data_IF_874027341513
#
_entry.id   IF_874027341513
#
_cell.length_a   1.000
_cell.length_b   1.000
_cell.length_c   1.000
_cell.angle_alpha   90.00
_cell.angle_beta   90.00
_cell.angle_gamma   90.00
#
_symmetry.space_group_name_H-M   'P 1'
#
loop_
_entity.id
_entity.type
_entity.pdbx_description
1 polymer ?
#
# COMPACT_ATOMS: atom_id res chain seq x y z
N UNK A 1 23.16 -11.14 -22.76
CA UNK A 1 23.67 -11.88 -21.62
C UNK A 1 24.43 -11.58 -20.92
N UNK A 2 24.07 -11.45 -19.37
CA UNK A 2 24.82 -11.06 -18.07
C UNK A 2 26.61 -11.89 -17.60
N UNK A 3 27.04 -11.21 -17.11
CA UNK A 3 28.14 -12.14 -16.83
C UNK A 3 28.24 -12.28 -15.52
N UNK A 4 27.20 -12.12 -14.69
CA UNK A 4 27.39 -12.49 -12.99
C UNK A 4 26.17 -13.54 -12.86
N UNK A 5 26.12 -14.65 -13.59
CA UNK A 5 24.87 -15.34 -13.14
C UNK A 5 25.87 -16.53 -12.82
N UNK A 6 25.04 -17.41 -12.49
CA UNK A 6 24.87 -18.95 -12.25
C UNK A 6 24.66 -19.91 -13.58
N UNK A 7 25.17 -20.52 -14.00
CA UNK A 7 24.20 -21.36 -14.56
C UNK A 7 23.23 -22.53 -13.67
N UNK A 8 22.37 -22.33 -14.36
CA UNK A 8 21.25 -23.01 -13.87
C UNK A 8 20.74 -24.40 -14.22
N UNK A 9 20.84 -25.41 -13.86
CA UNK A 9 20.14 -26.80 -14.70
C UNK A 9 18.65 -26.63 -14.08
N UNK A 10 17.70 -26.31 -14.97
CA UNK A 10 16.63 -26.35 -14.58
C UNK A 10 15.96 -27.37 -14.15
N UNK A 11 16.53 -28.60 -14.43
CA UNK A 11 16.18 -29.88 -14.30
C UNK A 11 17.51 -30.64 -13.24
N UNK A 12 18.21 -30.59 -12.59
CA UNK A 12 18.76 -31.17 -11.96
C UNK A 12 19.49 -29.89 -10.87
N UNK A 13 19.63 -29.72 -9.80
CA UNK A 13 20.37 -29.17 -9.09
C UNK A 13 21.54 -29.39 -8.39
N UNK A 14 21.99 -30.10 -9.21
CA UNK A 14 23.54 -30.74 -9.16
C UNK A 14 24.44 -29.19 -10.06
N UNK A 15 25.21 -28.59 -8.88
CA UNK A 15 26.13 -27.32 -9.28
C UNK A 15 27.01 -28.43 -10.14
N UNK A 16 26.81 -27.21 -11.38
CA UNK A 16 28.08 -27.23 -13.02
C UNK A 16 28.61 -26.33 -12.25
N UNK A 17 30.20 -27.33 -12.87
CA UNK A 17 31.62 -26.47 -12.36
C UNK A 17 30.93 -25.11 -12.97
N UNK A 18 32.18 -23.95 -11.97
CA UNK A 18 32.06 -22.64 -11.86
C UNK A 18 32.29 -22.36 -13.34
N UNK A 19 31.48 -21.63 -14.38
CA UNK A 19 31.83 -21.07 -15.11
C UNK A 19 31.66 -19.50 -14.95
N UNK A 20 32.59 -18.72 -15.54
CA UNK A 20 32.90 -17.29 -14.78
C UNK A 20 31.87 -16.39 -15.10
N UNK A 21 30.77 -16.69 -15.81
CA UNK A 21 29.62 -16.05 -15.81
C UNK A 21 28.28 -17.10 -15.49
N UNK A 22 27.78 -15.81 -14.96
CA UNK A 22 26.21 -16.94 -14.37
C UNK A 22 25.08 -16.56 -15.50
N UNK A 23 23.71 -16.92 -15.32
CA UNK A 23 22.58 -16.66 -16.35
C UNK A 23 21.78 -15.88 -15.31
N UNK A 24 21.23 -14.84 -15.43
CA UNK A 24 19.78 -14.11 -14.92
C UNK A 24 19.13 -14.54 -15.53
N UNK A 25 18.37 -15.10 -16.44
CA UNK A 25 17.42 -15.56 -17.43
C UNK A 25 16.88 -14.48 -18.56
N UNK A 26 17.54 -13.56 -18.49
CA UNK A 26 17.16 -12.62 -19.76
C UNK A 26 18.22 -12.77 -21.36
N UNK A 27 17.41 -13.25 -21.88
CA UNK A 27 17.53 -12.97 -23.13
C UNK A 27 17.35 -12.85 -24.57
N UNK A 28 18.20 -11.86 -25.24
CA UNK A 28 17.59 -11.80 -26.80
C UNK A 28 18.16 -12.46 -27.63
N UNK A 29 16.90 -12.81 -28.71
CA UNK A 29 17.70 -13.46 -30.12
C UNK A 29 17.21 -12.94 -31.29
N UNK A 30 18.48 -12.39 -31.86
CA UNK A 30 17.94 -12.07 -33.67
C UNK A 30 17.42 -12.69 -34.58
N UNK A 31 17.63 -14.14 -34.28
CA UNK A 31 17.01 -15.11 -35.49
C UNK A 31 15.95 -16.19 -34.77
N UNK A 32 14.70 -15.70 -35.05
CA UNK A 32 13.58 -16.31 -35.05
C UNK A 32 13.62 -17.65 -35.73
N UNK A 33 14.16 -17.99 -36.19
CA UNK A 33 14.34 -19.69 -37.07
C UNK A 33 15.32 -20.19 -36.31
N UNK A 34 15.94 -19.78 -36.58
CA UNK A 34 17.66 -20.89 -35.32
C UNK A 34 17.18 -21.03 -33.92
N UNK A 35 16.24 -20.07 -33.44
CA UNK A 35 15.89 -20.55 -31.42
C UNK A 35 14.80 -21.49 -31.99
N UNK A 36 14.07 -21.73 -32.84
CA UNK A 36 13.09 -21.94 -32.99
C UNK A 36 13.43 -23.71 -33.28
N UNK A 37 14.63 -23.91 -33.99
CA UNK A 37 15.73 -25.48 -34.80
C UNK A 37 15.86 -25.98 -33.52
N UNK A 38 16.64 -24.55 -32.61
CA UNK A 38 17.63 -25.65 -31.34
C UNK A 38 16.49 -25.52 -30.09
N UNK A 39 15.21 -24.75 -29.62
CA UNK A 39 14.33 -25.32 -28.94
C UNK A 39 14.20 -26.90 -29.59
N UNK A 40 13.43 -27.24 -30.94
CA UNK A 40 12.89 -28.44 -31.48
C UNK A 40 14.14 -29.80 -31.53
N UNK A 41 15.55 -28.94 -31.65
CA UNK A 41 16.53 -30.26 -31.22
C UNK A 41 16.98 -30.31 -29.91
N UNK A 42 16.32 -30.07 -28.80
CA UNK A 42 16.57 -29.74 -27.85
C UNK A 42 15.82 -30.30 -26.86
N UNK A 43 14.87 -30.69 -27.79
CA UNK A 43 12.97 -31.19 -27.00
C UNK A 43 12.52 -30.48 -25.74
N UNK A 44 12.79 -29.05 -25.57
CA UNK A 44 12.20 -28.02 -25.20
C UNK A 44 13.18 -27.75 -23.97
N UNK A 45 14.27 -28.76 -23.61
CA UNK A 45 15.64 -28.05 -22.71
C UNK A 45 15.79 -26.49 -23.00
N UNK A 46 15.67 -25.53 -22.50
CA UNK A 46 16.07 -24.63 -23.15
C UNK A 46 17.12 -23.90 -22.69
N UNK A 47 17.90 -24.40 -21.65
CA UNK A 47 19.26 -24.37 -21.57
C UNK A 47 20.43 -24.88 -22.50
N UNK A 48 19.66 -26.14 -23.37
CA UNK A 48 20.53 -27.11 -24.57
C UNK A 48 20.32 -26.01 -25.28
N UNK A 49 19.05 -25.53 -25.58
CA UNK A 49 18.42 -24.32 -26.94
C UNK A 49 19.54 -23.30 -27.47
N UNK A 50 19.41 -23.00 -25.51
CA UNK A 50 20.42 -21.58 -25.63
C UNK A 50 21.99 -21.91 -26.87
N UNK A 51 22.70 -22.85 -26.35
CA UNK A 51 23.66 -23.54 -26.32
C UNK A 51 23.88 -23.66 -27.86
N UNK A 52 23.05 -24.65 -28.37
CA UNK A 52 22.42 -24.62 -29.29
C UNK A 52 22.79 -23.59 -30.99
N UNK A 53 21.72 -22.47 -29.89
CA UNK A 53 21.93 -21.32 -30.64
C UNK A 53 23.08 -20.86 -30.90
N UNK A 54 23.76 -20.63 -29.86
CA UNK A 54 25.08 -20.10 -29.87
C UNK A 54 26.21 -20.20 -30.87
N UNK A 55 25.57 -21.59 -31.09
CA UNK A 55 27.04 -22.48 -31.99
C UNK A 55 26.54 -21.84 -33.59
N UNK A 56 25.04 -21.45 -33.99
CA UNK A 56 24.43 -20.99 -35.17
C UNK A 56 24.74 -19.47 -35.37
N UNK A 57 24.57 -18.70 -34.29
CA UNK A 57 24.67 -17.29 -33.85
C UNK A 57 25.29 -16.94 -32.66
N UNK A 58 26.26 -16.40 -33.14
CA UNK A 58 27.12 -15.89 -31.79
C UNK A 58 26.19 -15.10 -30.99
N UNK A 59 26.58 -15.01 -29.77
CA UNK A 59 25.24 -14.09 -28.73
C UNK A 59 26.68 -13.54 -27.81
N UNK A 60 26.13 -12.20 -27.72
CA UNK A 60 27.18 -11.03 -27.13
C UNK A 60 26.85 -11.05 -25.42
N UNK A 61 27.84 -11.27 -24.40
CA UNK A 61 27.49 -11.14 -22.97
C UNK A 61 27.47 -9.87 -22.85
N UNK A 62 26.40 -9.13 -22.01
CA UNK A 62 26.01 -8.08 -21.47
C UNK A 62 26.18 -8.21 -19.44
N UNK A 63 27.26 -7.19 -19.51
CA UNK A 63 27.07 -7.45 -18.16
C UNK A 63 25.96 -6.17 -17.47
N UNK A 64 25.56 -6.61 -16.37
CA UNK A 64 24.20 -5.77 -15.85
C UNK A 64 24.46 -5.60 -14.52
N UNK A 65 25.16 -4.45 -14.08
CA UNK A 65 24.74 -4.30 -12.50
C UNK A 65 23.97 -2.66 -11.97
N UNK A 66 23.52 -2.66 -10.89
CA UNK A 66 23.18 -3.53 -10.17
C UNK A 66 22.27 -4.86 -10.46
N UNK A 67 22.67 -5.99 -10.25
CA UNK A 67 22.10 -7.16 -10.04
C UNK A 67 21.41 -7.51 -8.76
N UNK A 68 20.10 -8.05 -8.78
CA UNK A 68 19.26 -8.27 -7.66
C UNK A 68 18.33 -9.70 -8.02
N UNK A 69 18.71 -10.99 -7.13
CA UNK A 69 18.39 -11.63 -6.56
C UNK A 69 17.04 -12.38 -6.73
N UNK A 70 16.11 -12.52 -7.25
CA UNK A 70 14.62 -12.56 -6.57
C UNK A 70 14.03 -14.32 -6.70
N UNK A 71 15.17 -15.49 -6.79
CA UNK A 71 14.60 -16.79 -7.05
C UNK A 71 14.28 -17.23 -6.25
N UNK A 72 14.64 -16.74 -4.66
CA UNK A 72 14.08 -17.04 -3.93
C UNK A 72 13.59 -16.63 -2.61
N UNK A 73 12.73 -16.75 -1.68
CA UNK A 73 12.47 -16.08 -0.44
C UNK A 73 13.55 -15.09 0.12
N UNK A 74 15.08 -16.45 0.52
CA UNK A 74 15.82 -15.77 1.32
C UNK A 74 16.71 -14.39 0.18
N UNK A 75 16.90 -14.56 -1.07
CA UNK A 75 17.49 -13.46 -2.09
C UNK A 75 16.06 -12.58 -2.09
N UNK A 76 15.27 -12.80 -2.63
CA UNK A 76 14.06 -11.56 -2.29
C UNK A 76 14.23 -10.64 -1.24
N UNK A 77 14.25 -11.46 -0.15
CA UNK A 77 14.61 -10.67 1.01
C UNK A 77 15.89 -9.84 1.28
N UNK A 78 17.15 -10.43 0.80
CA UNK A 78 17.80 -9.54 0.27
C UNK A 78 18.04 -8.40 -0.64
N UNK A 79 17.93 -8.78 -1.73
CA UNK A 79 17.44 -7.55 -3.20
C UNK A 79 16.68 -6.89 -2.75
N UNK A 80 15.40 -6.92 -1.78
CA UNK A 80 14.55 -6.05 -1.30
C UNK A 80 15.51 -5.04 -0.28
N UNK A 81 16.00 -5.63 0.69
CA UNK A 81 17.19 -4.92 1.42
C UNK A 81 18.06 -3.71 0.76
N UNK A 82 18.59 -4.05 -0.22
CA UNK A 82 19.42 -3.63 -1.14
C UNK A 82 18.68 -2.63 -1.98
N UNK A 83 17.17 -2.63 -2.48
CA UNK A 83 16.76 -2.16 -3.41
C UNK A 83 16.32 -1.13 -2.52
N UNK A 84 16.21 -0.66 -1.67
CA UNK A 84 15.57 -0.12 -1.08
C UNK A 84 15.06 1.64 -1.26
N UNK A 85 14.54 2.05 -1.95
CA UNK A 85 13.78 2.24 -2.61
C UNK A 85 13.99 3.86 -2.00
N UNK A 86 14.95 4.48 -1.85
CA UNK A 86 14.88 6.18 -2.10
C UNK A 86 14.03 6.54 -2.55
N UNK A 87 12.40 6.95 -2.03
CA UNK A 87 11.39 8.05 -2.40
C UNK A 87 12.61 9.49 -2.62
N UNK A 88 11.87 10.34 -3.54
CA UNK A 88 12.61 11.77 -3.27
C UNK A 88 12.65 12.52 -2.19
N UNK A 89 12.51 11.85 -1.27
CA UNK A 89 12.66 12.61 0.42
C UNK A 89 13.15 11.58 1.66
N UNK A 90 13.05 10.69 1.02
CA UNK A 90 13.30 9.64 2.31
C UNK A 90 14.68 9.12 2.04
N UNK A 91 16.17 8.74 2.94
CA UNK A 91 16.76 7.51 2.94
C UNK A 91 16.48 6.26 3.74
N UNK A 92 16.14 5.41 2.71
CA UNK A 92 16.70 4.23 4.37
C UNK A 92 17.73 3.37 3.77
N UNK A 93 18.39 2.90 4.64
CA UNK A 93 19.39 1.89 4.72
C UNK A 93 19.46 1.01 5.85
N UNK A 94 19.68 -0.51 5.05
CA UNK A 94 19.48 -1.79 5.93
C UNK A 94 20.55 -2.08 5.86
N UNK A 95 21.17 -2.26 7.05
CA UNK A 95 22.51 -2.87 7.26
C UNK A 95 22.24 -4.35 8.54
N UNK A 96 23.07 -4.43 8.65
CA UNK A 96 23.19 -5.75 9.88
C UNK A 96 22.09 -6.16 10.73
N UNK A 97 21.14 -5.81 10.10
CA UNK A 97 19.59 -6.08 10.62
C UNK A 97 18.84 -5.02 11.42
N UNK A 98 19.41 -3.65 11.33
CA UNK A 98 18.93 -2.50 11.36
C UNK A 98 18.61 -1.92 10.36
N UNK A 99 16.94 -1.09 10.25
CA UNK A 99 16.87 -0.28 9.22
C UNK A 99 17.48 1.35 10.14
N UNK A 100 17.81 2.34 9.04
CA UNK A 100 17.83 3.06 9.38
C UNK A 100 17.10 4.44 8.59
N UNK A 101 16.45 5.19 8.92
CA UNK A 101 15.34 6.25 7.82
C UNK A 101 15.64 7.59 8.57
N UNK A 102 16.01 8.17 7.57
CA UNK A 102 16.13 9.51 7.51
C UNK A 102 15.53 10.20 6.40
N UNK A 103 15.04 11.76 6.60
CA UNK A 103 14.90 12.59 5.22
C UNK A 103 14.89 14.01 5.11
N UNK A 104 14.58 14.47 4.09
CA UNK A 104 14.97 16.35 4.12
C UNK A 104 13.82 16.47 4.46
N UNK A 105 12.70 16.13 5.08
CA UNK A 105 11.17 16.51 6.25
C UNK A 105 11.90 15.84 7.94
N UNK A 106 12.79 16.71 8.42
CA UNK A 106 13.10 16.98 9.84
C UNK A 106 11.50 16.36 10.96
N UNK A 107 10.85 17.23 10.43
CA UNK A 107 9.67 17.30 10.85
C UNK A 107 8.85 16.27 10.95
N UNK A 108 9.04 15.42 10.21
CA UNK A 108 8.17 13.97 9.56
C UNK A 108 8.87 13.14 10.87
N UNK A 109 10.47 12.88 10.36
CA UNK A 109 11.16 12.56 10.93
C UNK A 109 11.09 12.31 12.70
N UNK A 110 11.19 13.60 12.91
CA UNK A 110 10.98 13.91 14.30
C UNK A 110 9.32 13.16 14.96
N UNK A 111 8.72 13.63 14.50
CA UNK A 111 7.07 12.94 14.17
C UNK A 111 6.93 11.29 14.67
N UNK A 112 7.97 11.04 13.72
CA UNK A 112 8.16 9.12 13.91
C UNK A 112 8.48 8.92 15.19
N UNK A 113 9.54 9.31 15.65
CA UNK A 113 10.52 9.11 16.43
C UNK A 113 9.40 9.70 17.81
N UNK A 114 8.48 10.62 17.70
CA UNK A 114 7.82 11.08 19.24
C UNK A 114 6.65 9.98 19.34
N UNK A 115 6.23 9.10 18.07
CA UNK A 115 5.09 8.32 18.24
C UNK A 115 5.69 6.92 18.54
N UNK A 116 6.88 6.89 18.35
CA UNK A 116 7.65 4.97 18.85
C UNK A 116 8.31 5.40 20.10
N UNK A 117 8.19 6.55 20.85
CA UNK A 117 8.66 6.63 22.34
C UNK A 117 7.67 6.96 22.90
N UNK A 118 6.43 7.34 22.25
CA UNK A 118 5.15 8.01 23.42
C UNK A 118 4.29 7.08 23.44
N UNK A 119 4.33 5.85 22.33
CA UNK A 119 2.84 4.97 22.47
C UNK A 119 3.26 3.92 23.72
N UNK A 120 1.81 3.48 24.14
CA UNK A 120 1.43 2.96 25.46
C UNK A 120 2.48 1.62 25.29
N UNK A 121 2.90 1.08 26.30
CA UNK A 121 3.61 -0.06 26.71
C UNK A 121 2.89 -1.35 25.84
N UNK A 122 1.71 -1.60 26.48
CA UNK A 122 0.75 -2.62 25.18
C UNK A 122 0.85 -2.54 23.57
N UNK A 123 0.45 -1.26 23.09
CA UNK A 123 1.31 -1.07 21.83
C UNK A 123 2.48 -1.86 21.27
N UNK A 124 3.86 -1.53 22.05
CA UNK A 124 4.82 -1.62 21.46
C UNK A 124 4.87 -3.32 20.78
N UNK A 125 3.74 -4.00 21.56
CA UNK A 125 4.18 -5.54 20.62
C UNK A 125 3.58 -5.53 18.94
N UNK A 126 2.61 -4.12 18.63
CA UNK A 126 2.75 -4.28 17.08
C UNK A 126 3.78 -3.55 16.39
N UNK A 127 4.60 -3.05 17.07
CA UNK A 127 5.42 -2.30 16.14
C UNK A 127 7.02 -3.29 16.07
N UNK A 128 8.35 -2.99 15.32
CA UNK A 128 9.42 -2.64 15.02
C UNK A 128 10.56 -2.36 16.08
N UNK A 129 11.01 -2.58 17.26
CA UNK A 129 11.55 -2.54 18.03
C UNK A 129 12.29 -0.88 17.89
N UNK A 130 12.23 0.52 18.25
CA UNK A 130 12.88 1.36 18.19
C UNK A 130 14.56 1.19 19.29
N UNK A 131 15.72 0.92 18.26
CA UNK A 131 16.66 1.06 18.44
C UNK A 131 17.60 2.16 19.04
N UNK A 132 17.61 3.09 18.29
CA UNK A 132 18.14 4.36 18.60
C UNK A 132 17.73 5.58 17.30
N UNK A 133 17.99 6.49 17.90
CA UNK A 133 17.50 7.94 17.60
C UNK A 133 18.53 9.12 17.69
N UNK A 134 18.77 9.83 16.51
CA UNK A 134 19.73 11.39 16.68
C UNK A 134 19.41 12.25 15.53
N UNK A 135 20.44 13.17 15.92
CA UNK A 135 20.37 14.43 15.41
C UNK A 135 21.67 14.62 15.41
N UNK A 136 21.83 14.65 14.05
CA UNK A 136 23.63 15.11 13.49
C UNK A 136 23.40 16.27 12.23
N UNK A 137 24.23 17.13 12.16
CA UNK A 137 24.07 18.39 11.45
C UNK A 137 22.91 19.09 11.33
N UNK A 138 21.83 18.79 12.52
CA UNK A 138 20.68 19.47 12.18
C UNK A 138 19.70 17.82 11.61
N UNK A 139 19.87 17.15 11.15
CA UNK A 139 18.92 16.16 10.50
C UNK A 139 19.06 14.96 11.42
N UNK A 140 17.11 14.68 11.31
CA UNK A 140 17.12 13.64 12.37
C UNK A 140 17.30 12.14 11.73
N UNK A 141 17.50 11.00 12.14
CA UNK A 141 17.37 10.13 12.11
C UNK A 141 17.15 8.87 12.92
N UNK A 142 16.22 7.64 12.91
CA UNK A 142 15.93 6.44 13.55
C UNK A 142 16.24 5.18 13.10
N UNK A 143 16.38 4.31 13.62
CA UNK A 143 17.00 3.16 13.61
C UNK A 143 15.85 2.32 14.87
N UNK A 144 15.32 1.00 13.46
CA UNK A 144 14.41 0.16 14.09
C UNK A 144 14.97 -1.10 13.70
N UNK A 145 14.91 -2.13 14.38
CA UNK A 145 14.72 -3.83 14.03
C UNK A 145 14.49 -3.92 12.44
N UNK A 146 15.44 -4.33 11.91
CA UNK A 146 14.93 -4.91 10.36
C UNK A 146 14.17 -6.04 10.83
N UNK A 147 12.70 -6.46 10.24
CA UNK A 147 12.15 -7.52 9.98
C UNK A 147 12.19 -8.08 8.47
N UNK A 148 12.20 -9.43 8.72
CA UNK A 148 12.11 -9.91 6.97
C UNK A 148 11.02 -10.49 6.65
N UNK A 149 9.82 -9.35 7.27
CA UNK A 149 8.61 -9.96 7.13
C UNK A 149 8.01 -8.74 5.38
N UNK A 150 6.73 -9.52 5.10
CA UNK A 150 6.30 -8.96 3.86
C UNK A 150 5.25 -8.12 4.39
N UNK A 151 5.09 -7.18 3.75
CA UNK A 151 3.61 -6.01 3.95
C UNK A 151 2.72 -6.86 3.55
N UNK A 152 1.33 -6.35 4.24
CA UNK A 152 -0.05 -6.95 3.75
C UNK A 152 -0.49 -6.79 2.40
N UNK A 153 -0.15 -5.15 2.07
CA UNK A 153 -0.17 -4.98 0.88
C UNK A 153 0.10 -5.73 -0.78
N UNK A 154 1.64 -6.30 -0.46
CA UNK A 154 2.02 -7.37 -1.27
C UNK A 154 1.27 -8.44 -1.05
N UNK A 155 0.66 -9.40 0.16
CA UNK A 155 0.25 -10.36 0.35
C UNK A 155 -1.11 -10.83 -0.10
N UNK A 156 -2.05 -9.16 -0.14
CA UNK A 156 -3.24 -8.61 -0.92
C UNK A 156 -3.39 -8.84 -1.90
N UNK A 157 -2.23 -8.40 -2.82
CA UNK A 157 -2.21 -7.90 -4.11
C UNK A 157 -1.77 -9.57 -4.82
N UNK A 158 -0.95 -10.43 -4.51
CA UNK A 158 -0.11 -10.75 -5.27
C UNK A 158 -0.58 -12.38 -4.62
N UNK A 159 -0.52 -12.66 -3.00
CA UNK A 159 -0.72 -13.94 -2.73
C UNK A 159 -1.92 -14.74 -3.12
N UNK A 160 -1.90 -15.94 -2.63
CA UNK A 160 -3.19 -16.40 -2.71
C UNK A 160 -3.58 -17.22 -0.81
N UNK A 161 -3.06 -16.76 -0.54
CA UNK A 161 -3.93 -16.68 1.19
C UNK A 161 -5.04 -17.29 1.10
N UNK A 162 -5.81 -18.06 1.96
CA UNK A 162 -6.91 -18.17 2.18
C UNK A 162 -7.88 -17.40 3.04
N UNK A 163 -9.28 -17.47 3.10
CA UNK A 163 -9.72 -16.54 3.84
C UNK A 163 -9.84 -16.63 5.30
N UNK A 164 -9.46 -18.06 6.21
CA UNK A 164 -8.91 -18.05 7.45
C UNK A 164 -7.71 -17.50 7.37
N UNK A 165 -6.61 -17.11 6.69
CA UNK A 165 -5.37 -16.75 7.13
C UNK A 165 -5.79 -15.36 7.21
N UNK A 166 -7.01 -14.15 6.22
CA UNK A 166 -7.12 -13.32 6.32
C UNK A 166 -8.01 -13.08 7.41
N UNK A 167 -8.96 -13.51 7.96
CA UNK A 167 -9.94 -13.80 9.53
C UNK A 167 -8.66 -13.26 10.56
N UNK A 168 -7.63 -14.08 10.45
CA UNK A 168 -6.67 -14.29 11.52
C UNK A 168 -6.04 -12.76 11.77
N UNK A 169 -5.53 -12.23 10.00
CA UNK A 169 -5.30 -11.29 10.34
C UNK A 169 -6.22 -10.04 11.07
N UNK A 170 -6.97 -9.94 10.54
CA UNK A 170 -7.99 -9.02 11.01
C UNK A 170 -8.69 -9.14 12.23
N UNK A 171 -8.67 -10.30 13.05
CA UNK A 171 -8.58 -10.24 14.50
C UNK A 171 -7.11 -9.94 14.99
N UNK A 172 -6.32 -9.31 14.85
CA UNK A 172 -5.18 -9.34 15.21
C UNK A 172 -5.33 -7.44 14.88
N UNK A 173 -5.66 -6.97 14.10
CA UNK A 173 -5.89 -5.57 13.59
C UNK A 173 -7.11 -5.44 14.75
N UNK A 174 -8.40 -6.39 14.86
CA UNK A 174 -9.19 -5.64 16.67
C UNK A 174 -8.31 -5.93 17.42
N UNK A 175 -7.78 -6.74 17.39
CA UNK A 175 -6.65 -6.41 19.39
C UNK A 175 -5.87 -5.13 18.94
N UNK A 176 -5.19 -4.72 17.75
CA UNK A 176 -4.49 -3.63 17.87
C UNK A 176 -5.54 -1.95 17.88
N UNK A 177 -6.93 -2.10 17.19
CA UNK A 177 -7.63 -0.84 17.68
C UNK A 177 -8.12 -1.35 18.83
N UNK A 178 -8.41 -2.19 19.59
CA UNK A 178 -8.97 -2.85 21.00
C UNK A 178 -8.13 -2.17 22.21
N UNK A 179 -7.06 -2.41 21.52
CA UNK A 179 -5.81 -1.48 22.90
C UNK A 179 -5.36 0.09 22.78
N UNK A 180 -5.28 0.21 20.95
CA UNK A 180 -5.06 1.69 20.78
C UNK A 180 -6.54 2.44 21.50
N UNK A 181 -7.64 1.98 21.67
CA UNK A 181 -8.85 2.90 21.94
C UNK A 181 -8.52 2.17 23.93
N UNK A 182 -8.04 2.21 24.16
CA UNK A 182 -8.06 1.79 26.03
C UNK A 182 -8.12 3.41 26.65
N UNK A 183 -9.46 3.50 27.31
CA UNK A 183 -9.74 4.61 27.96
C UNK A 183 -8.49 5.57 29.40
N UNK A 184 -7.85 4.74 29.79
CA UNK A 184 -7.03 4.89 30.60
C UNK A 184 -5.70 5.93 29.79
N UNK A 185 -5.71 6.01 28.62
CA UNK A 185 -4.64 6.51 27.56
C UNK A 185 -4.75 7.27 27.35
N UNK A 186 -5.75 8.17 27.22
CA UNK A 186 -6.09 9.40 26.91
C UNK A 186 -7.69 10.40 27.27
N UNK A 187 -7.24 9.96 28.47
CA UNK A 187 -8.34 10.50 29.63
C UNK A 187 -7.83 11.92 29.50
N UNK A 188 -7.14 12.22 29.56
CA UNK A 188 -6.62 13.58 29.67
C UNK A 188 -6.62 14.59 28.64
N UNK A 189 -6.90 14.00 26.95
CA UNK A 189 -7.20 14.80 25.90
C UNK A 189 -8.86 15.64 26.38
N UNK A 190 -8.49 16.86 25.58
CA UNK A 190 -9.63 17.39 25.41
C UNK A 190 -11.12 16.72 24.76
N UNK A 191 -12.36 17.10 25.50
CA UNK A 191 -13.72 16.38 24.46
C UNK A 191 -13.87 16.78 23.64
N UNK A 192 -13.36 18.14 22.56
CA UNK A 192 -13.42 18.53 21.40
C UNK A 192 -12.46 17.89 20.25
N UNK A 193 -11.39 17.47 21.35
CA UNK A 193 -10.36 17.13 20.30
C UNK A 193 -10.38 15.86 18.86
N UNK A 194 -10.97 14.87 19.11
CA UNK A 194 -11.58 14.56 17.97
C UNK A 194 -11.99 14.17 16.82
N UNK A 195 -13.32 15.37 17.28
CA UNK A 195 -14.04 16.59 16.45
C UNK A 195 -12.80 17.62 15.75
N UNK A 196 -12.33 18.07 16.14
CA UNK A 196 -11.40 19.16 15.64
C UNK A 196 -10.82 18.34 14.56
N UNK A 197 -10.25 16.94 15.20
CA UNK A 197 -9.28 16.59 14.19
C UNK A 197 -9.83 15.80 12.76
N UNK A 198 -10.91 15.00 12.58
CA UNK A 198 -12.04 14.66 12.17
C UNK A 198 -12.23 15.96 11.01
N UNK A 199 -12.62 17.09 10.95
CA UNK A 199 -12.55 18.13 10.65
C UNK A 199 -12.21 18.54 10.05
N UNK A 200 -10.76 18.95 10.21
CA UNK A 200 -9.60 18.74 9.65
C UNK A 200 -9.33 17.86 8.77
N UNK A 201 -9.21 16.84 8.73
CA UNK A 201 -9.01 15.68 7.49
C UNK A 201 -9.93 15.10 6.60
N UNK A 202 -10.95 14.88 7.03
CA UNK A 202 -12.59 15.02 6.06
C UNK A 202 -12.74 16.04 5.50
N UNK A 203 -12.87 17.56 6.43
CA UNK A 203 -13.75 18.54 5.41
C UNK A 203 -12.14 19.19 4.83
N UNK A 204 -11.47 20.28 5.52
CA UNK A 204 -10.54 21.16 5.24
C UNK A 204 -9.54 20.36 4.52
N UNK A 205 -9.10 19.41 4.72
CA UNK A 205 -7.47 18.87 3.98
C UNK A 205 -8.23 18.23 2.51
N UNK A 206 -9.27 17.55 2.55
CA UNK A 206 -9.66 17.46 1.54
C UNK A 206 -10.24 18.34 0.47
N UNK A 207 -10.84 19.41 0.68
CA UNK A 207 -11.65 20.38 -0.07
C UNK A 207 -10.21 21.20 -0.80
N UNK A 208 -9.39 21.35 0.15
CA UNK A 208 -7.97 21.97 0.28
C UNK A 208 -7.40 21.12 -1.12
N UNK A 209 -7.04 19.85 -1.46
CA UNK A 209 -6.30 18.81 -1.92
C UNK A 209 -7.51 18.48 -3.24
N UNK A 210 -8.82 18.84 -3.21
CA UNK A 210 -9.70 18.66 -4.34
C UNK A 210 -9.65 19.74 -5.27
N UNK A 211 -9.27 21.22 -4.77
CA UNK A 211 -9.01 22.46 -5.61
C UNK A 211 -7.83 22.44 -6.20
N UNK A 212 -7.10 21.77 -5.35
CA UNK A 212 -5.38 21.58 -5.68
C UNK A 212 -5.41 20.89 -7.22
N UNK A 213 -6.74 19.58 -6.99
CA UNK A 213 -6.00 19.02 -8.01
C UNK A 213 -7.06 19.18 -9.23
N UNK A 214 -8.05 20.59 -9.34
CA UNK A 214 -8.99 20.71 -10.69
C UNK A 214 -7.56 22.12 -10.55
N UNK A 215 -7.04 22.65 -10.05
CA UNK A 215 -6.33 23.81 -10.52
C UNK A 215 -5.21 23.53 -11.54
N UNK A 216 -4.82 21.94 -10.72
CA UNK A 216 -3.70 21.29 -11.76
C UNK A 216 -3.57 20.63 -12.89
N UNK A 217 -5.26 19.45 -13.45
CA UNK A 217 -5.84 19.00 -13.76
C UNK A 217 -6.70 19.67 -15.44
N UNK A 218 -7.12 21.01 -15.08
CA UNK A 218 -8.09 22.43 -15.79
C UNK A 218 -9.26 21.25 -15.68
N UNK A 219 -9.68 20.77 -14.56
CA UNK A 219 -11.40 19.87 -14.25
C UNK A 219 -12.30 20.73 -13.62
N UNK A 220 -13.47 21.02 -13.85
CA UNK A 220 -14.27 21.58 -13.58
C UNK A 220 -15.25 20.73 -12.38
N UNK A 221 -15.38 20.87 -10.99
CA UNK A 221 -15.71 20.08 -10.29
C UNK A 221 -16.91 20.14 -9.80
N UNK A 222 -17.50 21.05 -10.39
CA UNK A 222 -19.53 21.21 -10.69
C UNK A 222 -20.02 20.12 -11.60
N UNK A 223 -19.00 19.76 -12.60
CA UNK A 223 -19.57 18.67 -13.63
C UNK A 223 -19.89 17.79 -13.33
N UNK A 224 -21.58 17.57 -13.41
CA UNK A 224 -21.92 16.79 -13.55
C UNK A 224 -21.30 15.09 -13.89
N UNK A 225 -21.23 14.19 -13.07
CA UNK A 225 -20.60 12.62 -13.00
C UNK A 225 -21.48 11.63 -13.08
N UNK A 226 -21.07 11.18 -14.51
CA UNK A 226 -21.64 9.44 -14.57
C UNK A 226 -21.03 8.53 -14.79
N UNK A 227 -21.09 7.69 -13.90
CA UNK A 227 -20.44 6.34 -13.75
C UNK A 227 -21.01 5.50 -13.58
N UNK A 228 -20.60 4.64 -14.53
CA UNK A 228 -21.51 3.09 -14.98
C UNK A 228 -23.09 2.83 -15.22
N UNK A 229 -23.45 4.41 -15.76
CA UNK A 229 -24.91 4.76 -16.66
C UNK A 229 -25.26 5.15 -15.25
N UNK A 230 -24.85 5.75 -14.45
CA UNK A 230 -25.37 6.28 -13.17
C UNK A 230 -25.17 7.60 -12.89
N UNK A 231 -25.84 8.26 -12.87
CA UNK A 231 -26.01 9.83 -12.52
C UNK A 231 -25.16 10.13 -11.00
N UNK A 232 -24.71 10.56 -10.96
CA UNK A 232 -23.63 10.83 -8.97
C UNK A 232 -23.71 11.83 -8.75
N UNK A 233 -24.17 13.25 -9.13
CA UNK A 233 -23.72 14.67 -9.20
C UNK A 233 -23.12 14.85 -9.49
N UNK A 234 -22.39 16.10 -8.84
CA UNK A 234 -20.88 16.59 -9.58
C UNK A 234 -19.66 15.76 -8.34
N UNK A 235 -18.57 16.04 -8.77
CA UNK A 235 -17.66 15.45 -7.34
C UNK A 235 -17.81 16.21 -6.20
N UNK A 236 -18.05 17.76 -6.49
CA UNK A 236 -17.87 18.57 -5.11
C UNK A 236 -18.96 18.11 -4.14
N UNK A 237 -20.18 17.80 -4.80
CA UNK A 237 -21.44 17.33 -4.38
C UNK A 237 -21.56 15.64 -3.27
N UNK A 238 -20.86 15.03 -4.16
CA UNK A 238 -20.14 13.87 -3.77
C UNK A 238 -18.97 13.71 -2.63
N UNK A 239 -18.10 14.76 -2.54
CA UNK A 239 -17.14 15.01 -1.63
C UNK A 239 -18.60 15.60 -0.30
N UNK A 240 -19.03 16.59 -0.67
CA UNK A 240 -19.83 17.26 0.57
C UNK A 240 -20.35 16.33 1.34
N UNK A 241 -21.19 15.69 0.40
CA UNK A 241 -21.93 14.41 1.10
C UNK A 241 -21.28 13.28 1.97
N UNK A 242 -20.43 13.47 1.64
CA UNK A 242 -19.00 12.18 1.74
C UNK A 242 -18.74 12.91 3.44
N UNK A 243 -18.34 14.51 3.13
CA UNK A 243 -17.74 15.14 4.32
C UNK A 243 -19.24 15.06 5.59
N UNK A 244 -20.13 15.66 5.29
CA UNK A 244 -21.12 15.31 6.13
C UNK A 244 -21.38 13.92 6.98
N UNK A 245 -21.31 12.92 6.55
CA UNK A 245 -21.42 11.38 6.45
C UNK A 245 -20.17 11.49 7.69
N UNK A 246 -19.28 11.80 7.06
CA UNK A 246 -18.03 11.32 7.96
C UNK A 246 -18.13 11.84 8.73
N UNK A 247 -18.39 13.42 9.38
CA UNK A 247 -18.26 14.18 10.31
C UNK A 247 -19.48 13.89 11.68
N UNK A 248 -20.21 12.91 10.99
CA UNK A 248 -21.30 12.28 12.13
C UNK A 248 -21.44 11.45 12.64
N UNK A 249 -20.02 10.70 12.39
CA UNK A 249 -19.39 9.47 12.53
C UNK A 249 -18.74 9.77 14.35
N UNK A 250 -19.18 8.72 14.94
CA UNK A 250 -18.64 8.75 16.69
C UNK A 250 -17.39 9.33 16.71
N UNK A 251 -17.21 10.45 17.52
CA UNK A 251 -15.90 10.82 17.76
C UNK A 251 -14.89 10.58 18.72
N UNK A 252 -14.19 9.59 18.84
CA UNK A 252 -13.56 8.71 19.68
C UNK A 252 -11.83 8.90 19.56
N UNK A 253 -11.28 9.82 20.78
CA UNK A 253 -9.79 9.83 20.94
C UNK A 253 -9.41 8.64 21.23
N UNK A 254 -8.63 7.94 20.11
CA UNK A 254 -7.62 6.72 20.09
C UNK A 254 -6.14 7.25 19.87
N UNK A 255 -5.20 6.22 20.53
CA UNK A 255 -3.68 6.25 19.80
C UNK A 255 -3.61 5.80 18.66
N UNK A 256 -3.27 6.59 17.39
CA UNK A 256 -3.90 6.33 16.14
C UNK A 256 -2.13 6.25 15.51
N UNK A 257 -2.20 5.50 14.49
CA UNK A 257 -1.13 5.35 13.56
C UNK A 257 -0.95 6.30 12.18
N UNK A 258 -2.13 7.19 12.13
CA UNK A 258 -2.49 7.55 11.23
C UNK A 258 -2.00 7.60 9.76
N UNK A 259 -1.55 6.39 9.50
CA UNK A 259 -1.52 5.78 8.24
C UNK A 259 -1.86 4.33 8.45
N UNK A 260 -2.87 3.52 8.38
CA UNK A 260 -2.56 1.91 9.17
C UNK A 260 -3.38 1.52 7.40
N UNK A 261 -2.37 1.22 6.80
CA UNK A 261 -2.91 0.70 5.20
C UNK A 261 -2.16 -0.51 5.12
N UNK A 262 -2.08 -1.07 3.95
CA UNK A 262 -2.01 -2.51 4.22
C UNK A 262 0.14 -2.61 3.76
N UNK A 263 0.04 -1.49 2.94
CA UNK A 263 1.65 -1.06 2.69
C UNK A 263 2.48 -0.97 4.43
N UNK A 264 2.05 -0.52 5.33
CA UNK A 264 2.49 0.01 6.68
C UNK A 264 2.21 -1.39 7.48
N UNK A 265 1.44 -2.13 7.02
CA UNK A 265 1.12 -3.63 7.93
C UNK A 265 2.25 -4.98 7.74
N UNK A 266 3.19 -5.18 8.20
CA UNK A 266 3.63 -6.22 7.90
C UNK A 266 3.22 -7.91 8.32
N UNK A 267 3.15 -8.77 8.33
CA UNK A 267 2.60 -9.78 8.75
C UNK A 267 3.44 -11.00 9.12
N UNK A 268 3.99 -11.59 10.69
CA UNK A 268 4.81 -12.26 10.89
C UNK A 268 4.40 -13.68 10.70
N UNK A 269 4.75 -14.92 10.16
CA UNK A 269 4.16 -15.72 9.80
C UNK A 269 4.16 -16.60 11.01
N UNK A 270 5.30 -16.57 11.68
CA UNK A 270 5.94 -17.66 12.51
C UNK A 270 5.56 -16.97 13.66
N UNK A 271 5.59 -15.80 13.90
CA UNK A 271 4.97 -15.39 15.50
C UNK A 271 3.66 -15.14 15.05
N UNK A 272 3.01 -15.44 14.13
CA UNK A 272 1.65 -15.12 14.11
C UNK A 272 1.14 -13.67 14.50
N UNK A 273 1.67 -12.74 13.92
CA UNK A 273 1.80 -11.47 14.74
C UNK A 273 1.33 -10.51 13.46
N UNK A 274 0.76 -9.66 13.85
CA UNK A 274 0.81 -8.14 12.24
C UNK A 274 2.30 -6.90 13.20
N UNK A 275 2.88 -6.78 12.37
CA UNK A 275 4.06 -5.47 13.02
C UNK A 275 3.42 -4.01 11.70
N UNK A 276 3.21 -2.72 12.47
CA UNK A 276 2.90 -2.03 12.06
C UNK A 276 4.07 -0.56 12.18
N UNK A 277 4.27 -0.04 11.10
CA UNK A 277 5.18 0.75 10.42
C UNK A 277 5.22 2.19 9.72
N UNK A 278 5.96 3.30 9.83
CA UNK A 278 5.53 4.43 9.00
C UNK A 278 4.70 5.11 9.64
N UNK A 279 4.72 5.64 11.05
CA UNK A 279 3.39 6.40 11.83
C UNK A 279 3.13 7.77 11.52
N UNK A 280 2.25 8.49 11.53
CA UNK A 280 2.12 10.16 11.35
C UNK A 280 2.97 10.73 12.70
N UNK A 281 2.71 10.01 13.80
CA UNK A 281 3.26 11.25 14.71
C UNK A 281 2.81 12.25 15.10
N UNK A 282 1.83 13.38 14.32
CA UNK A 282 1.15 14.04 14.78
C UNK A 282 -0.15 14.20 14.47
N UNK A 283 -0.54 15.46 15.02
CA UNK A 283 -2.06 15.61 14.99
C UNK A 283 -2.08 16.86 13.83
N UNK A 284 -3.32 17.44 13.27
CA UNK A 284 -4.07 17.85 11.78
C UNK A 284 -3.37 19.22 11.91
N UNK A 285 -3.43 19.96 13.19
CA UNK A 285 -2.44 20.92 13.03
C UNK A 285 -0.35 21.38 12.51
N UNK A 286 -0.31 19.90 12.51
CA UNK A 286 1.33 19.41 12.75
C UNK A 286 1.83 19.09 14.07
N UNK A 287 1.81 19.16 15.48
CA UNK A 287 1.57 19.32 16.51
C UNK A 287 2.05 17.66 16.61
N UNK A 288 3.14 17.57 17.21
CA UNK A 288 3.90 15.59 17.88
C UNK A 288 2.39 15.17 18.84
N UNK A 289 1.91 14.51 18.10
CA UNK A 289 0.83 13.82 19.13
C UNK A 289 0.99 12.20 18.86
N UNK A 290 0.51 11.17 19.70
CA UNK A 290 0.20 9.90 18.88
C UNK A 290 -1.42 9.59 19.07
N UNK A 291 -2.51 10.58 19.47
CA UNK A 291 -3.97 10.74 19.47
C UNK A 291 -4.25 11.68 18.32
N UNK A 292 -5.44 10.72 17.60
CA UNK A 292 -6.50 10.87 16.49
C UNK A 292 -7.63 10.58 16.69
N UNK A 293 -8.50 10.60 15.97
CA UNK A 293 -9.99 10.16 15.88
C UNK A 293 -10.01 8.79 15.25
N UNK A 294 -10.00 8.04 16.08
CA UNK A 294 -10.02 6.55 15.65
C UNK A 294 -10.79 5.91 14.33
N UNK A 295 -11.64 7.09 13.83
CA UNK A 295 -12.55 6.31 12.81
C UNK A 295 -11.17 6.56 11.36
N UNK A 296 -10.46 7.22 11.83
CA UNK A 296 -9.57 7.31 10.39
C UNK A 296 -8.50 6.63 10.20
N UNK A 297 -7.95 6.05 10.97
CA UNK A 297 -6.98 4.50 10.62
C UNK A 297 -8.39 3.26 9.85
N UNK A 298 -9.25 3.27 10.92
CA UNK A 298 -10.12 2.20 10.51
C UNK A 298 -10.68 2.48 9.05
N UNK A 299 -10.88 3.73 8.36
CA UNK A 299 -10.99 4.42 7.23
C UNK A 299 -9.54 4.26 5.87
N UNK A 300 -8.48 4.26 6.86
CA UNK A 300 -6.98 3.81 6.09
C UNK A 300 -7.20 2.04 5.85
N UNK A 301 -6.74 1.10 6.80
CA UNK A 301 -7.31 -0.11 6.47
C UNK A 301 -8.71 -0.69 5.56
N UNK A 302 -9.69 0.27 5.33
CA UNK A 302 -11.00 0.25 4.81
C UNK A 302 -10.79 0.50 3.23
N UNK A 303 -10.01 1.57 3.25
CA UNK A 303 -9.28 1.92 1.71
C UNK A 303 -8.20 1.13 1.08
N UNK A 304 -7.54 0.36 2.27
CA UNK A 304 -7.11 -0.66 1.49
C UNK A 304 -7.83 -1.93 0.90
N UNK A 305 -8.46 -2.40 1.85
CA UNK A 305 -9.32 -3.87 1.58
C UNK A 305 -10.32 -3.44 0.78
N UNK A 306 -11.31 -2.73 0.96
CA UNK A 306 -12.46 -2.88 0.22
C UNK A 306 -12.20 -1.64 -0.58
N UNK A 307 -11.24 -0.65 -0.38
CA UNK A 307 -10.87 0.78 -1.31
C UNK A 307 -9.99 0.04 -2.96
N UNK A 308 -9.65 -0.93 -2.62
CA UNK A 308 -8.59 -1.46 -3.34
C UNK A 308 -6.99 -0.92 -3.88
N UNK A 309 -7.14 0.14 -2.82
CA UNK A 309 -6.00 1.06 -3.01
C UNK A 309 -4.47 0.50 -3.58
N UNK A 310 -4.15 -0.58 -2.77
CA UNK A 310 -2.98 -1.49 -3.26
C UNK A 310 -2.95 -2.07 -4.58
N UNK A 311 -4.23 -2.44 -5.30
CA UNK A 311 -4.26 -2.96 -6.72
C UNK A 311 -4.22 -1.90 -7.58
N UNK A 312 -4.95 -0.57 -7.76
CA UNK A 312 -4.58 0.37 -8.19
C UNK A 312 -3.04 0.80 -8.03
N UNK A 313 -1.90 1.07 -7.19
CA UNK A 313 -0.81 1.31 -6.68
C UNK A 313 0.01 -0.20 -7.48
N UNK A 314 -0.44 -0.98 -7.66
CA UNK A 314 0.28 -2.14 -8.35
C UNK A 314 -0.50 -2.05 -9.98
N UNK A 315 -1.10 -1.30 -10.90
CA UNK A 315 -1.66 -1.49 -11.87
C UNK A 315 -2.54 -2.45 -11.80
N UNK A 316 -3.09 -2.90 -10.93
CA UNK A 316 -4.00 -4.46 -11.29
C UNK A 316 -5.62 -3.61 -11.51
N UNK A 317 -5.68 -2.68 -12.27
CA UNK A 317 -7.20 -2.10 -12.50
C UNK A 317 -7.41 -2.17 -14.24
N UNK A 318 -8.99 -2.11 -14.76
CA UNK A 318 -8.84 -2.00 -16.07
C UNK A 318 -10.06 -0.80 -15.83
N UNK A 319 -9.58 0.22 -17.02
CA UNK A 319 -10.59 1.72 -17.07
C UNK A 319 -11.35 1.06 -18.52
N UNK A 320 -12.49 1.14 -17.83
CA UNK A 320 -13.51 1.02 -19.40
C UNK A 320 -14.18 2.26 -19.71
N UNK A 321 -13.80 2.69 -21.09
CA UNK A 321 -14.73 4.32 -21.05
C UNK A 321 -15.86 3.65 -22.33
N UNK A 322 -16.92 4.05 -21.95
CA UNK A 322 -18.17 4.09 -22.82
C UNK A 322 -19.01 5.51 -23.07
N UNK A 323 -19.60 5.71 -24.04
CA UNK A 323 -20.60 6.62 -24.22
C UNK A 323 -21.35 6.97 -22.97
N UNK A 324 -22.25 6.30 -21.85
CA UNK A 324 -22.60 6.36 -21.08
C UNK A 324 -21.31 6.73 -19.54
N UNK A 325 -20.31 6.58 -19.54
CA UNK A 325 -19.80 7.32 -18.55
C UNK A 325 -18.50 6.01 -18.60
N UNK A 326 -17.51 6.54 -17.74
CA UNK A 326 -16.29 5.69 -17.74
C UNK A 326 -16.84 4.90 -16.31
N UNK A 327 -16.02 3.43 -16.23
CA UNK A 327 -16.25 2.45 -15.13
C UNK A 327 -14.76 2.16 -14.70
N UNK A 328 -14.39 1.54 -13.77
CA UNK A 328 -13.20 0.60 -12.99
C UNK A 328 -13.34 -0.23 -12.49
N UNK A 329 -13.03 -1.59 -13.21
CA UNK A 329 -12.78 -2.94 -12.79
C UNK A 329 -11.41 -3.28 -12.01
N UNK A 330 -11.81 -4.32 -11.34
CA UNK A 330 -10.56 -5.16 -10.60
C UNK A 330 -10.66 -6.63 -10.82
N UNK A 331 -9.69 -7.17 -11.37
CA UNK A 331 -9.49 -8.15 -11.46
C UNK A 331 -9.54 -8.95 -10.25
N UNK A 332 -10.55 -9.34 -9.73
CA UNK A 332 -10.21 -10.31 -8.08
C UNK A 332 -11.01 -11.68 -8.74
N UNK A 333 -10.92 -12.40 -7.60
CA UNK A 333 -11.23 -13.51 -7.35
C UNK A 333 -12.46 -14.07 -6.31
N UNK A 334 -12.99 -15.04 -6.74
CA UNK A 334 -14.36 -15.44 -5.45
C UNK A 334 -13.36 -15.30 -4.15
N UNK A 335 -12.31 -15.76 -3.91
CA UNK A 335 -11.60 -15.64 -2.64
C UNK A 335 -11.30 -14.27 -2.17
N UNK A 336 -10.71 -13.37 -2.80
CA UNK A 336 -10.61 -12.29 -2.95
C UNK A 336 -12.20 -11.64 -2.09
N UNK A 337 -13.53 -11.64 -2.84
CA UNK A 337 -14.43 -11.50 -2.84
C UNK A 337 -15.36 -11.79 -1.04
N UNK A 338 -14.87 -13.17 -0.77
CA UNK A 338 -14.87 -14.00 0.51
C UNK A 338 -14.48 -13.06 1.73
N UNK A 339 -13.10 -12.57 1.33
CA UNK A 339 -11.95 -11.01 2.36
C UNK A 339 -12.79 -10.56 2.38
N UNK A 340 -13.19 -9.85 1.53
CA UNK A 340 -13.95 -8.27 1.44
C UNK A 340 -14.97 -8.63 2.28
N UNK A 341 -16.10 -9.56 1.83
CA UNK A 341 -17.44 -10.62 2.82
C UNK A 341 -16.92 -10.16 4.49
N UNK A 342 -15.97 -10.99 4.50
CA UNK A 342 -15.35 -11.14 6.16
C UNK A 342 -15.18 -9.74 6.62
N UNK A 343 -14.65 -9.08 5.59
CA UNK A 343 -14.06 -7.45 6.33
C UNK A 343 -15.24 -6.74 7.06
N UNK A 344 -16.22 -6.59 5.64
CA UNK A 344 -17.17 -5.69 5.67
C UNK A 344 -18.08 -6.29 7.09
N UNK A 345 -18.79 -7.68 7.20
CA UNK A 345 -19.01 -8.16 8.13
C UNK A 345 -18.53 -7.98 9.55
N UNK A 346 -17.78 -7.38 9.69
CA UNK A 346 -16.73 -7.29 10.92
C UNK A 346 -17.31 -5.90 11.44
N UNK A 347 -17.09 -5.54 12.88
CA UNK A 347 -17.62 -4.28 14.03
C UNK A 347 -16.22 -4.29 14.60
N UNK A 348 -15.50 -3.53 14.44
CA UNK A 348 -14.46 -2.48 14.62
C UNK A 348 -14.25 -1.89 15.94
N UNK A 349 -13.76 -0.38 15.87
CA UNK A 349 -13.71 0.08 17.06
C UNK A 349 -15.33 0.98 17.45
N UNK A 350 -15.27 0.73 18.77
CA UNK A 350 -16.49 1.43 18.97
C UNK A 350 -18.04 1.42 18.18
N UNK A 351 -18.36 -0.13 17.94
CA UNK A 351 -19.25 -0.36 16.71
C UNK A 351 -19.72 0.26 15.77
N UNK A 352 -18.02 0.97 15.59
CA UNK A 352 -18.55 1.37 14.04
C UNK A 352 -18.21 0.21 12.55
N UNK A 353 -19.26 -0.15 11.95
CA UNK A 353 -19.23 -0.85 10.52
C UNK A 353 -18.29 -0.39 9.91
N UNK A 354 -18.03 -1.20 9.02
CA UNK A 354 -16.97 -1.11 7.48
C UNK A 354 -18.15 -0.14 6.79
N UNK A 355 -19.04 -0.46 6.65
CA UNK A 355 -20.03 0.45 5.82
C UNK A 355 -20.12 1.95 6.22
N UNK A 356 -20.01 2.16 7.40
CA UNK A 356 -19.95 3.58 8.71
C UNK A 356 -19.44 4.51 7.92
N UNK A 357 -18.01 3.55 7.71
CA UNK A 357 -16.58 4.47 7.43
C UNK A 357 -16.61 4.66 5.88
N UNK A 358 -17.38 3.99 5.50
CA UNK A 358 -17.41 4.37 3.31
C UNK A 358 -16.81 5.70 3.14
N UNK A 359 -17.63 6.63 3.74
CA UNK A 359 -17.67 8.05 3.79
C UNK A 359 -16.10 8.57 3.52
N UNK A 360 -15.72 7.96 4.74
CA UNK A 360 -14.18 8.51 4.77
C UNK A 360 -13.43 8.08 3.82
N UNK A 361 -13.94 6.77 3.50
CA UNK A 361 -13.13 6.41 2.43
C UNK A 361 -12.83 6.53 1.28
N UNK A 362 -14.10 7.39 0.70
CA UNK A 362 -14.34 8.08 -0.42
C UNK A 362 -13.34 9.03 -0.51
N UNK A 363 -13.66 10.25 0.52
CA UNK A 363 -12.55 11.58 0.70
C UNK A 363 -10.91 11.30 0.98
N UNK A 364 -11.30 9.71 1.24
CA UNK A 364 -9.19 9.35 1.15
C UNK A 364 -8.86 9.37 -0.33
N UNK A 365 -9.88 8.50 -0.77
CA UNK A 365 -9.14 8.82 -2.74
C UNK A 365 -9.47 10.17 -3.28
N UNK A 366 -10.16 11.06 -3.12
CA UNK A 366 -10.25 12.44 -3.47
C UNK A 366 -9.06 13.33 -2.80
N UNK A 367 -8.76 12.91 -1.35
CA UNK A 367 -8.06 13.66 -1.24
C UNK A 367 -6.89 13.09 -1.75
N UNK A 368 -6.33 12.23 -2.07
CA UNK A 368 -5.16 11.71 -2.39
C UNK A 368 -4.90 12.42 -3.86
N UNK A 369 -5.52 12.82 -4.74
CA UNK A 369 -5.28 12.98 -6.67
C UNK A 369 -4.43 13.98 -6.53
N UNK A 370 -3.98 15.44 -5.71
CA UNK A 370 -2.41 15.82 -5.92
C UNK A 370 -1.11 14.83 -5.78
N UNK A 371 -1.45 14.21 -4.92
CA UNK A 371 -0.56 13.40 -4.59
C UNK A 371 0.10 12.22 -5.52
N UNK A 372 -0.27 12.26 -6.61
CA UNK A 372 -0.59 10.98 -8.00
C UNK A 372 -1.05 12.24 -8.64
N UNK A 373 -0.26 13.20 -9.37
CA UNK A 373 0.05 14.39 -10.07
C UNK A 373 1.08 13.38 -11.04
N UNK A 374 2.48 12.88 -11.14
CA UNK A 374 3.29 12.40 -11.55
C UNK A 374 2.82 11.13 -12.68
N UNK A 375 1.65 10.35 -11.68
CA UNK A 375 1.16 9.48 -12.49
C UNK A 375 -0.58 9.84 -13.13
N UNK A 376 -0.78 10.08 -13.70
CA UNK A 376 -2.25 10.92 -14.69
C UNK A 376 -3.38 9.43 -14.27
N UNK A 377 -2.42 8.37 -15.02
CA UNK A 377 -3.59 7.01 -15.27
C UNK A 377 -3.97 6.64 -13.71
N UNK A 378 -2.75 6.49 -12.65
CA UNK A 378 -3.36 6.67 -11.32
C UNK A 378 -4.31 7.22 -10.63
N UNK A 379 -4.09 8.55 -10.70
CA UNK A 379 -4.59 9.83 -10.70
C UNK A 379 -6.60 9.41 -11.40
N UNK A 380 -6.19 9.33 -12.38
CA UNK A 380 -7.58 8.78 -12.87
C UNK A 380 -8.33 7.58 -12.47
N UNK A 381 -7.73 6.39 -12.05
CA UNK A 381 -8.16 5.55 -11.50
C UNK A 381 -8.49 5.75 -10.30
N UNK A 382 -8.29 6.50 -9.23
CA UNK A 382 -8.59 6.60 -8.15
C UNK A 382 -9.65 7.67 -7.92
N UNK A 383 -10.18 8.50 -9.06
CA UNK A 383 -11.00 9.01 -8.91
C UNK A 383 -12.25 8.83 -9.49
N UNK A 384 -12.25 7.64 -10.03
CA UNK A 384 -13.33 6.58 -10.86
C UNK A 384 -13.56 5.90 -9.51
N UNK A 385 -12.20 5.07 -8.61
CA UNK A 385 -12.91 3.95 -7.68
C UNK A 385 -13.93 5.32 -6.24
N UNK A 386 -13.73 6.53 -6.27
CA UNK A 386 -13.70 7.07 -5.45
C UNK A 386 -15.44 7.22 -5.79
N UNK A 387 -15.61 7.26 -6.81
CA UNK A 387 -17.54 7.15 -7.43
C UNK A 387 -17.58 5.58 -7.39
N UNK A 388 -17.15 4.80 -7.94
CA UNK A 388 -17.46 3.42 -7.31
C UNK A 388 -17.60 2.99 -6.12
N UNK A 389 -16.84 3.27 -5.07
CA UNK A 389 -17.40 3.49 -3.71
C UNK A 389 -18.79 4.39 -3.25
N UNK A 390 -18.85 5.79 -3.78
CA UNK A 390 -19.72 6.26 -3.59
C UNK A 390 -21.20 5.30 -3.79
N UNK A 391 -21.30 5.15 -5.36
CA UNK A 391 -22.23 4.55 -6.00
C UNK A 391 -22.72 2.85 -5.06
N UNK A 392 -21.37 2.40 -4.81
CA UNK A 392 -22.33 1.37 -4.04
C UNK A 392 -22.34 1.43 -2.51
N UNK A 393 -21.63 2.05 -1.54
CA UNK A 393 -21.79 2.64 -0.19
C UNK A 393 -22.50 3.73 0.47
N UNK A 394 -22.61 4.81 -0.38
CA UNK A 394 -22.72 6.48 0.32
C UNK A 394 -24.08 6.43 -0.35
N UNK A 395 -24.49 6.22 -1.77
CA UNK A 395 -25.19 6.79 -2.40
C UNK A 395 -26.85 6.22 -2.01
N UNK A 396 -27.72 6.60 -1.47
CA UNK A 396 -29.08 6.27 -0.79
C UNK A 396 -29.65 5.70 -2.30
N UNK A 397 -30.05 4.85 -2.11
CA UNK A 397 -31.01 3.99 -3.49
C UNK A 397 -31.96 4.71 -3.38
N UNK A 398 -31.93 5.93 -4.56
CA UNK A 398 -33.27 5.99 -5.08
C UNK A 398 -34.90 5.48 -5.10
N UNK A 399 -35.63 5.48 -3.67
CA UNK A 399 -36.40 4.83 -3.87
C UNK A 399 -37.58 5.47 -4.59
N UNK A 400 -37.83 4.98 -5.74
CA UNK A 400 -38.85 5.09 -6.69
C UNK A 400 -40.07 5.41 -5.94
N UNK A 401 -40.36 6.56 -5.45
CA UNK A 401 -41.90 6.63 -4.81
C UNK A 401 -42.77 6.23 -6.33
#
# INVERSE_FOLDING_TARGET
>A
MSDKTRQYDWQQTKKVKESPTDWIGYFAFSSRLELIKALAISKKNFVRAIYLYQQAIAMKSVNIEPYYDCSNFVHYIHARANMTTERAFNSLQIREGIVTKSSDDNNKIEAEIYWYTHIPAPLRRFTPQLIDYQQVDGQFSYSLEFLPLLPLNELYVHGLNTTEFWQHIFQLLKEFFSMANQSDVHRHIETGFAKSYAEDLYHKKTLKRLYAYADDADVDLNQPVIYDETMLGSTLEIAQHCIDKALSLPNTVSVMHGDLCFSNIMYDMRGRRVKVFDPRGTDSNGNFSIFGNASYDLAKLTHSVIGMYDFIIAGRYEIIDSASGSDIRFDIDKRLEQIQQEFLAGTWVNDMTTESIMPAVVLLFLSMLPLHADRPDRQRAMLLNAYRLYKMYVMEAVTCS
#
